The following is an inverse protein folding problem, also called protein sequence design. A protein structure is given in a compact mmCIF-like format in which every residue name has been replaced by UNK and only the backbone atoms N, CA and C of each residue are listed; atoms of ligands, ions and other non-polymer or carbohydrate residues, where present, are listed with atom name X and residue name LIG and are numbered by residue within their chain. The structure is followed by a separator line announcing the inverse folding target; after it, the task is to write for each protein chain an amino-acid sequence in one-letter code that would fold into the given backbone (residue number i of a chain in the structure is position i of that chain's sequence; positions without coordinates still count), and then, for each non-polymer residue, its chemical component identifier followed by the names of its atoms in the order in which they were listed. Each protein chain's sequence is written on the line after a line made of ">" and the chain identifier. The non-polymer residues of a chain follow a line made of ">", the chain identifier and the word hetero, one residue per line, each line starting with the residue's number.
data_IF_421632291698
#
_entry.id   IF_421632291698
#
_cell.length_a   1.000
_cell.length_b   1.000
_cell.length_c   1.000
_cell.angle_alpha   90.00
_cell.angle_beta   90.00
_cell.angle_gamma   90.00
#
_symmetry.space_group_name_H-M   'P 1'
#
loop_
_entity.id
_entity.type
_entity.pdbx_description
1 polymer ?
#
# COMPACT_ATOMS: atom_id res chain seq x y z
N UNK A 1 -62.90 -5.80 -6.32
CA UNK A 1 -61.72 -5.68 -6.63
C UNK A 1 -60.40 -5.15 -5.76
N UNK A 2 -60.58 -4.65 -4.53
CA UNK A 2 -59.82 -4.11 -3.68
C UNK A 2 -59.13 -5.55 -3.41
N UNK A 3 -59.34 -6.33 -3.19
CA UNK A 3 -58.46 -7.55 -2.48
C UNK A 3 -57.73 -8.05 -3.51
N UNK A 4 -57.77 -8.37 -4.38
CA UNK A 4 -56.64 -8.88 -5.63
C UNK A 4 -55.23 -8.14 -5.81
N UNK A 5 -55.82 -7.03 -5.97
CA UNK A 5 -54.43 -6.12 -6.52
C UNK A 5 -53.75 -6.08 -4.66
N UNK A 6 -54.73 -5.83 -3.40
CA UNK A 6 -53.04 -6.08 -2.35
C UNK A 6 -52.56 -7.86 -2.29
N UNK A 7 -52.86 -8.67 -2.60
CA UNK A 7 -52.46 -10.45 -2.84
C UNK A 7 -51.44 -10.02 -4.29
N UNK A 8 -51.81 -9.18 -5.41
CA UNK A 8 -51.00 -9.62 -6.28
C UNK A 8 -49.67 -8.65 -5.91
N UNK A 9 -49.95 -7.56 -5.13
CA UNK A 9 -48.35 -6.97 -4.60
C UNK A 9 -47.99 -7.29 -3.79
N UNK A 10 -48.45 -8.32 -2.88
CA UNK A 10 -47.73 -9.30 -1.46
C UNK A 10 -46.87 -10.16 -2.63
N UNK A 11 -47.34 -10.54 -3.57
CA UNK A 11 -47.00 -11.46 -4.07
C UNK A 11 -45.58 -11.51 -4.69
N UNK A 12 -45.81 -9.93 -5.43
CA UNK A 12 -44.97 -9.04 -6.08
C UNK A 12 -43.76 -8.81 -5.15
N UNK A 13 -43.92 -8.38 -4.12
CA UNK A 13 -43.31 -7.81 -2.62
C UNK A 13 -42.24 -9.43 -2.36
N UNK A 14 -43.25 -10.04 -2.26
CA UNK A 14 -42.35 -11.98 -2.00
C UNK A 14 -41.47 -12.48 -2.26
N UNK A 15 -41.80 -11.98 -4.17
CA UNK A 15 -41.01 -12.76 -5.25
C UNK A 15 -39.72 -11.74 -5.02
N UNK A 16 -39.82 -10.32 -4.64
CA UNK A 16 -38.83 -9.49 -5.11
C UNK A 16 -37.97 -9.58 -3.51
N UNK A 17 -38.69 -10.09 -2.42
CA UNK A 17 -37.99 -10.01 -1.56
C UNK A 17 -36.92 -11.75 -1.11
N UNK A 18 -37.05 -12.71 -1.99
CA UNK A 18 -36.88 -14.12 -2.65
C UNK A 18 -35.73 -13.85 -3.50
N UNK A 19 -35.81 -12.70 -4.35
CA UNK A 19 -34.67 -12.65 -5.85
C UNK A 19 -33.79 -11.44 -4.79
N UNK A 20 -34.36 -10.76 -4.13
CA UNK A 20 -33.15 -10.17 -2.57
C UNK A 20 -32.28 -10.94 -2.21
N UNK A 21 -32.60 -11.89 -1.17
CA UNK A 21 -32.35 -12.93 -0.85
C UNK A 21 -31.48 -13.94 -1.72
N UNK A 22 -32.43 -14.31 -2.77
CA UNK A 22 -31.00 -15.27 -3.67
C UNK A 22 -30.41 -14.47 -3.63
N UNK A 23 -30.40 -13.19 -4.65
CA UNK A 23 -29.42 -12.11 -4.86
C UNK A 23 -28.15 -12.06 -3.49
N UNK A 24 -29.26 -12.24 -2.48
CA UNK A 24 -28.13 -11.86 -1.06
C UNK A 24 -27.24 -13.51 -0.84
N UNK A 25 -27.89 -14.17 -0.84
CA UNK A 25 -27.32 -15.44 -0.60
C UNK A 25 -26.33 -15.71 -2.02
N UNK A 26 -26.37 -15.55 -2.79
CA UNK A 26 -25.66 -15.23 -4.45
C UNK A 26 -24.84 -14.55 -3.84
N UNK A 27 -24.89 -13.28 -3.66
CA UNK A 27 -23.89 -12.04 -3.43
C UNK A 27 -22.99 -12.61 -2.13
N UNK A 28 -23.76 -13.51 -1.18
CA UNK A 28 -23.14 -13.76 -0.07
C UNK A 28 -21.86 -15.03 0.08
N UNK A 29 -22.34 -16.09 -0.93
CA UNK A 29 -21.75 -16.81 -1.74
C UNK A 29 -20.66 -16.47 -2.55
N UNK A 30 -20.99 -15.45 -3.88
CA UNK A 30 -20.16 -14.46 -4.57
C UNK A 30 -19.18 -13.79 -3.57
N UNK A 31 -19.51 -13.56 -2.39
CA UNK A 31 -18.57 -12.53 -1.49
C UNK A 31 -17.59 -14.12 -0.80
N UNK A 32 -17.76 -14.89 -0.54
CA UNK A 32 -17.33 -16.19 0.29
C UNK A 32 -16.29 -17.05 -0.82
N UNK A 33 -16.71 -16.83 -2.26
CA UNK A 33 -16.51 -17.42 -3.54
C UNK A 33 -15.42 -15.93 -4.01
N UNK A 34 -15.25 -15.20 -3.67
CA UNK A 34 -14.51 -14.18 -3.85
C UNK A 34 -13.53 -13.80 -2.89
N UNK A 35 -14.05 -14.10 -1.78
CA UNK A 35 -13.18 -14.50 -0.41
C UNK A 35 -12.05 -15.46 -0.68
N UNK A 36 -13.19 -16.53 -1.14
CA UNK A 36 -11.92 -18.19 -2.06
C UNK A 36 -11.00 -17.43 -2.79
N UNK A 37 -11.69 -16.72 -3.55
CA UNK A 37 -10.93 -16.35 -5.53
C UNK A 37 -10.07 -15.38 -4.93
N UNK A 38 -10.59 -14.16 -3.91
CA UNK A 38 -8.89 -13.25 -3.19
C UNK A 38 -8.13 -14.42 -2.31
N UNK A 39 -8.76 -15.28 -1.99
CA UNK A 39 -7.10 -16.38 -1.54
C UNK A 39 -6.74 -17.35 -2.77
N UNK A 40 -7.18 -17.04 -3.81
CA UNK A 40 -6.46 -17.59 -5.28
C UNK A 40 -6.37 -16.76 -6.53
N UNK A 41 -6.17 -15.66 -6.16
CA UNK A 41 -5.86 -14.25 -7.19
C UNK A 41 -5.08 -14.30 -7.44
N UNK A 42 -3.64 -14.31 -7.85
CA UNK A 42 -2.80 -14.24 -8.04
C UNK A 42 -1.67 -12.89 -8.74
N UNK A 43 -2.05 -11.91 -7.91
CA UNK A 43 -0.47 -11.48 -7.74
C UNK A 43 0.48 -11.08 -6.72
N UNK A 44 -0.39 -11.74 -5.68
CA UNK A 44 0.39 -12.54 -4.45
C UNK A 44 0.29 -13.45 -4.59
N UNK A 45 0.76 -14.54 -5.43
CA UNK A 45 0.86 -16.11 -5.86
C UNK A 45 1.43 -16.43 -4.24
N UNK A 46 0.74 -16.80 -3.03
CA UNK A 46 1.41 -17.01 -1.98
C UNK A 46 2.54 -17.60 -1.89
N UNK A 47 3.28 -17.71 -2.97
CA UNK A 47 4.62 -17.94 -2.76
C UNK A 47 5.70 -16.79 -2.98
N UNK A 48 5.04 -15.85 -3.44
CA UNK A 48 6.31 -14.20 -4.17
C UNK A 48 7.36 -14.30 -3.07
N UNK A 49 7.10 -14.24 -1.97
CA UNK A 49 7.75 -14.10 -0.89
C UNK A 49 8.75 -14.67 -0.71
N UNK A 50 8.65 -16.36 -1.48
CA UNK A 50 9.71 -17.51 -1.10
C UNK A 50 10.56 -17.08 -2.02
N UNK A 51 10.57 -16.49 -2.93
CA UNK A 51 11.27 -15.99 -4.09
C UNK A 51 12.77 -15.26 -4.04
N UNK A 52 12.33 -14.32 -2.89
CA UNK A 52 13.69 -13.64 -1.83
C UNK A 52 14.13 -14.69 -1.02
N UNK A 53 13.79 -15.49 -1.11
CA UNK A 53 15.05 -16.53 0.33
C UNK A 53 16.39 -16.56 0.23
N UNK A 54 17.07 -16.81 -0.59
CA UNK A 54 18.17 -16.74 -1.30
C UNK A 54 18.62 -15.28 -1.89
N UNK A 55 17.93 -14.14 -2.10
CA UNK A 55 18.01 -12.63 -1.62
C UNK A 55 18.46 -12.42 -0.53
N UNK A 56 17.70 -12.57 0.34
CA UNK A 56 17.70 -12.21 2.18
C UNK A 56 19.33 -12.84 2.70
N UNK A 57 19.13 -14.24 1.85
CA UNK A 57 20.72 -14.53 2.51
C UNK A 57 22.01 -14.09 1.79
N UNK A 58 21.85 -13.64 0.99
CA UNK A 58 22.83 -12.61 -0.07
C UNK A 58 23.42 -11.35 0.50
N UNK A 59 21.98 -10.88 0.92
CA UNK A 59 22.36 -9.63 2.15
C UNK A 59 22.65 -10.38 3.39
N UNK A 60 22.58 -11.72 4.20
CA UNK A 60 23.15 -11.59 5.31
C UNK A 60 24.18 -12.16 5.19
N UNK A 61 25.01 -12.67 3.87
CA UNK A 61 26.25 -12.19 3.76
C UNK A 61 27.12 -11.43 3.87
N UNK A 62 26.58 -10.42 3.21
CA UNK A 62 27.61 -9.16 3.01
C UNK A 62 27.50 -8.36 4.41
N UNK A 63 26.26 -8.46 5.17
CA UNK A 63 26.87 -7.71 6.47
C UNK A 63 27.47 -8.36 7.66
N UNK A 64 28.58 -7.42 8.57
CA UNK A 64 29.63 -8.02 9.58
C UNK A 64 28.19 -8.64 10.58
N UNK A 65 29.09 -9.90 10.95
CA UNK A 65 28.62 -11.06 11.36
C UNK A 65 27.64 -10.73 12.91
N UNK A 66 28.29 -9.90 13.59
CA UNK A 66 27.25 -8.88 14.79
C UNK A 66 25.81 -8.28 14.30
N UNK A 67 26.13 -7.47 13.63
CA UNK A 67 24.56 -7.02 12.79
C UNK A 67 23.87 -7.67 12.07
N UNK A 68 24.56 -8.62 11.40
CA UNK A 68 23.64 -9.52 10.33
C UNK A 68 22.65 -10.35 11.10
N UNK A 69 23.43 -10.85 12.44
CA UNK A 69 22.66 -12.27 13.47
C UNK A 69 21.17 -11.12 13.83
N UNK A 70 21.11 -9.94 14.48
CA UNK A 70 20.01 -9.95 15.08
C UNK A 70 18.71 -9.31 14.31
N UNK A 71 19.38 -8.49 12.67
CA UNK A 71 18.02 -8.02 12.29
C UNK A 71 17.89 -8.79 10.89
N UNK A 72 18.31 -9.19 10.05
CA UNK A 72 18.11 -10.17 8.98
C UNK A 72 17.77 -11.49 9.46
N UNK A 73 18.20 -12.16 10.41
CA UNK A 73 17.80 -13.71 10.60
C UNK A 73 16.48 -13.53 10.92
N UNK A 74 16.09 -13.21 11.58
CA UNK A 74 14.23 -12.99 11.88
C UNK A 74 13.54 -12.83 10.84
N UNK A 75 14.11 -11.65 10.11
CA UNK A 75 13.08 -11.62 8.62
C UNK A 75 12.84 -12.75 7.95
N UNK A 76 14.16 -13.90 7.66
CA UNK A 76 14.60 -14.52 6.99
C UNK A 76 13.32 -16.09 7.88
N UNK A 77 13.71 -15.93 9.43
CA UNK A 77 13.17 -17.14 9.62
C UNK A 77 11.49 -16.72 9.27
N UNK A 78 10.94 -15.73 9.35
CA UNK A 78 9.66 -15.31 9.35
C UNK A 78 8.90 -15.83 7.76
N UNK A 79 9.96 -15.54 6.98
CA UNK A 79 9.76 -15.74 5.18
C UNK A 79 9.58 -17.42 5.15
N UNK A 80 10.95 -17.95 5.91
CA UNK A 80 10.50 -19.58 5.76
C UNK A 80 8.72 -19.94 6.58
N UNK A 81 8.70 -19.63 7.82
CA UNK A 81 7.49 -20.09 8.37
C UNK A 81 6.66 -19.63 7.10
N UNK A 82 6.33 -18.53 6.14
CA UNK A 82 5.33 -18.56 5.36
C UNK A 82 5.10 -18.93 4.39
N UNK A 83 6.79 -19.96 3.61
CA UNK A 83 6.76 -20.93 3.16
C UNK A 83 6.25 -22.31 3.36
N UNK A 84 6.61 -22.30 4.72
CA UNK A 84 5.92 -23.49 5.31
C UNK A 84 4.68 -23.63 5.65
N UNK A 85 3.82 -22.90 5.76
CA UNK A 85 2.68 -22.44 5.93
C UNK A 85 1.46 -22.26 5.16
N UNK A 86 1.69 -21.41 4.11
CA UNK A 86 1.63 -21.78 2.85
C UNK A 86 2.02 -23.30 1.95
N UNK A 87 2.43 -23.94 2.30
CA UNK A 87 2.64 -25.30 1.31
C UNK A 87 1.71 -26.39 2.29
N UNK A 88 1.56 -26.09 3.65
CA UNK A 88 0.51 -26.77 4.63
C UNK A 88 -0.80 -26.75 3.97
N UNK A 89 -1.82 -25.31 3.66
CA UNK A 89 -2.43 -24.37 3.05
C UNK A 89 -2.70 -25.00 1.79
N UNK A 90 -2.25 -25.65 0.98
CA UNK A 90 -2.51 -27.08 -0.57
C UNK A 90 -2.63 -28.04 0.00
N UNK A 91 -2.73 -28.61 1.01
CA UNK A 91 -3.05 -29.79 1.37
C UNK A 91 -3.89 -30.14 2.30
N UNK A 92 -4.73 -29.22 2.80
CA UNK A 92 -6.17 -28.96 3.93
C UNK A 92 -6.95 -29.48 3.25
N UNK A 93 -8.11 -29.86 3.74
CA UNK A 93 -8.97 -30.72 3.03
C UNK A 93 -10.07 -30.03 3.44
N UNK A 94 -9.78 -29.58 5.14
CA UNK A 94 -11.31 -28.98 6.18
C UNK A 94 -10.95 -27.67 6.79
N UNK A 95 -12.59 -26.59 6.01
CA UNK A 95 -12.55 -25.92 6.33
C UNK A 95 -12.34 -24.63 7.86
N UNK A 96 -12.50 -25.52 8.93
CA UNK A 96 -11.90 -25.23 9.90
C UNK A 96 -9.98 -25.13 9.99
N UNK A 97 -9.36 -25.87 9.65
CA UNK A 97 -7.87 -26.20 9.51
C UNK A 97 -8.05 -24.83 8.38
N UNK A 98 -8.45 -24.20 7.85
CA UNK A 98 -7.94 -22.90 6.70
C UNK A 98 -8.08 -21.78 7.09
N UNK A 99 -9.18 -21.79 7.78
CA UNK A 99 -9.24 -20.93 9.29
C UNK A 99 -7.99 -20.72 9.63
N UNK A 100 -7.71 -21.38 10.73
CA UNK A 100 -6.65 -21.31 11.66
C UNK A 100 -5.33 -20.75 10.88
N UNK A 101 -5.02 -21.76 9.83
CA UNK A 101 -4.04 -21.08 8.84
C UNK A 101 -3.85 -20.25 8.17
N UNK A 102 -5.23 -19.35 7.75
CA UNK A 102 -5.16 -18.12 7.24
C UNK A 102 -4.84 -17.44 8.48
N UNK A 103 -4.92 -17.60 9.23
CA UNK A 103 -5.01 -16.26 10.87
C UNK A 103 -3.31 -16.77 10.80
N UNK A 104 -2.84 -17.63 11.01
CA UNK A 104 -1.24 -18.16 11.36
C UNK A 104 -0.52 -17.50 9.92
N UNK A 105 -0.98 -17.16 9.06
CA UNK A 105 -0.52 -16.36 7.77
C UNK A 105 -0.33 -14.85 7.82
N UNK A 106 -1.54 -14.79 8.44
CA UNK A 106 -2.05 -12.77 8.88
C UNK A 106 -0.86 -12.67 10.07
N UNK A 107 -0.64 -12.99 11.13
CA UNK A 107 -0.37 -13.20 12.03
C UNK A 107 1.74 -12.80 11.70
N UNK A 108 1.84 -14.14 10.72
CA UNK A 108 3.23 -13.69 9.89
C UNK A 108 3.77 -12.70 9.27
N UNK A 109 2.36 -12.31 8.24
CA UNK A 109 2.50 -11.17 7.65
C UNK A 109 2.93 -9.98 8.44
N UNK A 110 2.08 -9.79 9.64
CA UNK A 110 2.61 -8.42 10.25
C UNK A 110 3.28 -8.33 11.50
N UNK A 111 3.85 -9.99 11.70
CA UNK A 111 5.30 -10.09 12.46
C UNK A 111 6.62 -9.61 11.04
N UNK A 112 6.11 -9.57 10.06
CA UNK A 112 7.72 -9.55 8.53
C UNK A 112 6.74 -8.12 8.46
N UNK A 113 5.83 -7.42 8.69
CA UNK A 113 5.74 -5.99 8.33
C UNK A 113 6.70 -5.09 9.32
N UNK A 114 6.17 -5.68 10.59
CA UNK A 114 7.09 -4.88 12.21
C UNK A 114 8.41 -5.13 12.25
N UNK A 115 8.66 -6.58 11.17
CA UNK A 115 10.38 -6.63 11.72
C UNK A 115 11.06 -5.51 10.67
N UNK A 116 10.47 -5.01 8.97
CA UNK A 116 10.78 -4.37 8.33
C UNK A 116 10.97 -2.95 8.95
N UNK A 117 9.97 -2.65 9.57
CA UNK A 117 9.80 -1.02 10.15
C UNK A 117 10.65 -1.03 11.25
N UNK A 118 10.64 0.57 11.74
CA UNK A 118 11.29 0.86 12.87
C UNK A 118 9.51 1.78 13.26
N UNK A 119 9.00 1.64 14.83
CA UNK A 119 8.26 2.60 15.75
C UNK A 119 6.76 2.06 14.45
N UNK A 120 6.37 1.40 14.05
CA UNK A 120 5.52 1.20 13.36
C UNK A 120 5.01 1.90 12.40
N UNK A 121 5.92 2.83 11.90
CA UNK A 121 5.30 3.14 10.45
C UNK A 121 6.69 3.63 9.78
N UNK A 122 7.87 3.67 10.28
CA UNK A 122 8.97 4.18 9.26
C UNK A 122 9.66 2.80 8.83
N UNK A 123 10.35 2.68 7.91
CA UNK A 123 11.57 2.14 7.23
C UNK A 123 12.58 2.79 7.50
N UNK A 124 13.26 2.84 8.39
CA UNK A 124 14.79 3.10 8.26
C UNK A 124 15.84 2.19 8.37
N UNK A 125 15.66 0.97 8.89
CA UNK A 125 16.58 0.43 8.97
C UNK A 125 16.90 -0.57 7.85
N UNK A 126 16.13 -0.92 7.59
CA UNK A 126 16.51 -2.04 6.38
C UNK A 126 16.26 -1.69 5.36
N UNK A 127 16.14 -0.37 4.81
CA UNK A 127 16.16 0.37 3.34
C UNK A 127 17.71 0.54 3.68
N UNK A 128 18.49 1.07 4.89
CA UNK A 128 19.39 1.70 5.27
C UNK A 128 20.38 0.60 4.79
N UNK A 129 20.37 -0.78 5.20
CA UNK A 129 21.01 -1.93 4.77
C UNK A 129 21.21 -2.31 3.59
N UNK A 130 19.99 -2.31 3.15
CA UNK A 130 20.29 -2.60 1.40
C UNK A 130 20.91 -1.70 0.38
N UNK A 131 20.69 -0.31 0.95
CA UNK A 131 21.28 1.20 0.35
C UNK A 131 23.07 0.63 0.90
N UNK A 132 22.91 0.51 2.23
CA UNK A 132 24.71 0.47 2.50
C UNK A 132 25.45 -0.46 1.82
N UNK A 133 24.46 -1.79 2.01
CA UNK A 133 25.40 -3.36 1.56
C UNK A 133 24.93 -3.47 0.22
N UNK A 134 23.84 -3.47 -0.72
CA UNK A 134 23.97 -3.79 -1.86
C UNK A 134 24.36 -2.63 -3.00
N UNK A 135 24.57 -1.45 -2.80
CA UNK A 135 25.00 -0.53 -3.71
C UNK A 135 25.88 -0.78 -4.73
N UNK A 136 26.82 -1.81 -4.33
CA UNK A 136 27.73 -2.40 -5.80
C UNK A 136 27.31 -3.46 -7.02
N UNK A 137 25.78 -3.84 -6.40
CA UNK A 137 24.91 -4.50 -6.85
C UNK A 137 23.51 -4.64 -6.81
N UNK A 138 23.08 -3.67 -8.13
CA UNK A 138 22.32 -3.24 -8.31
C UNK A 138 20.87 -3.93 -8.56
N UNK A 139 21.30 -5.33 -8.87
CA UNK A 139 20.14 -6.25 -9.34
C UNK A 139 19.67 -6.86 -7.73
N UNK A 140 20.72 -7.00 -6.86
CA UNK A 140 20.29 -7.55 -5.74
C UNK A 140 19.73 -6.49 -5.07
N UNK A 141 19.60 -5.16 -5.19
CA UNK A 141 19.35 -4.25 -4.46
C UNK A 141 17.76 -4.04 -5.00
N UNK A 142 17.60 -3.89 -6.44
CA UNK A 142 16.51 -4.08 -7.15
C UNK A 142 15.11 -5.23 -6.54
N UNK A 143 15.93 -6.14 -6.39
CA UNK A 143 15.10 -7.68 -5.92
C UNK A 143 14.43 -7.24 -4.08
N UNK A 144 15.36 -6.73 -3.97
CA UNK A 144 15.48 -6.60 -2.23
C UNK A 144 14.18 -5.14 -1.85
N UNK A 145 14.45 -4.78 -2.71
CA UNK A 145 13.74 -2.90 -2.64
C UNK A 145 12.30 -3.59 -3.85
N UNK A 146 12.16 -4.45 -4.07
CA UNK A 146 10.91 -5.09 -4.41
C UNK A 146 10.27 -5.98 -3.55
N UNK A 147 11.08 -7.26 -2.59
CA UNK A 147 10.36 -7.53 -1.60
C UNK A 147 10.08 -6.77 0.01
N UNK A 148 10.49 -5.93 0.11
CA UNK A 148 10.20 -3.95 0.60
C UNK A 148 8.95 -3.96 0.73
N UNK A 149 8.84 -3.64 -1.20
CA UNK A 149 7.79 -2.79 -1.15
C UNK A 149 6.52 -4.06 -1.38
N UNK A 150 6.66 -5.12 -1.80
CA UNK A 150 5.37 -6.43 -1.46
C UNK A 150 5.29 -6.73 -0.23
N UNK A 151 6.12 -6.44 0.61
CA UNK A 151 5.72 -6.75 2.00
C UNK A 151 5.09 -5.81 3.31
N UNK A 152 5.46 -3.98 2.68
CA UNK A 152 5.16 -3.44 3.56
C UNK A 152 4.27 -2.47 2.97
N UNK A 153 4.24 -2.71 1.57
CA UNK A 153 3.87 -1.45 0.22
C UNK A 153 5.19 -0.34 0.08
N UNK A 154 4.59 0.43 -0.91
CA UNK A 154 5.35 1.48 -1.25
C UNK A 154 6.25 2.62 -0.38
N UNK A 155 7.93 2.73 -0.07
CA UNK A 155 8.17 3.28 0.50
C UNK A 155 9.04 5.00 -0.27
N UNK A 156 8.21 5.74 0.50
CA UNK A 156 8.86 7.07 0.04
C UNK A 156 9.98 7.40 1.04
N UNK A 157 10.99 8.23 0.46
CA UNK A 157 12.01 8.44 1.28
C UNK A 157 12.10 9.87 1.49
N UNK A 158 11.81 10.24 2.46
CA UNK A 158 12.18 12.00 3.24
C UNK A 158 13.89 12.31 4.01
N UNK A 159 14.81 13.44 2.95
CA UNK A 159 15.82 13.51 3.38
C UNK A 159 15.67 15.41 3.46
N UNK A 160 16.94 15.73 3.97
CA UNK A 160 17.31 16.88 3.97
C UNK A 160 18.44 17.11 2.52
N UNK A 161 18.23 18.08 1.64
CA UNK A 161 18.83 18.23 0.86
C UNK A 161 19.36 19.91 0.36
N UNK A 162 21.20 20.04 1.14
CA UNK A 162 21.33 21.03 0.72
C UNK A 162 21.79 21.49 -0.40
N UNK A 163 21.56 22.40 -1.15
CA UNK A 163 22.36 23.06 -2.04
C UNK A 163 22.47 24.43 -2.85
N UNK A 164 23.73 25.31 -2.89
CA UNK A 164 23.92 26.50 -2.64
C UNK A 164 23.43 27.42 -1.48
N UNK A 165 23.44 26.38 -0.70
CA UNK A 165 22.74 27.47 1.19
C UNK A 165 21.46 27.37 1.21
N UNK A 166 20.75 26.79 -0.03
CA UNK A 166 19.34 26.65 0.09
C UNK A 166 19.19 25.33 1.32
N UNK A 167 17.98 24.72 1.80
CA UNK A 167 17.78 23.93 2.41
C UNK A 167 16.18 23.27 1.47
N UNK A 168 15.81 22.03 1.57
CA UNK A 168 14.83 21.36 0.79
C UNK A 168 14.76 20.31 1.68
N UNK A 169 13.38 20.12 2.13
CA UNK A 169 12.84 18.66 2.22
C UNK A 169 12.55 17.95 0.48
N UNK A 170 13.52 16.79 0.72
CA UNK A 170 13.67 15.73 -0.65
C UNK A 170 12.36 14.34 -0.48
N UNK A 171 11.90 14.38 -1.14
CA UNK A 171 10.45 13.67 -1.29
C UNK A 171 10.90 12.63 -2.44
N UNK A 172 11.60 11.64 -2.19
CA UNK A 172 11.83 10.59 -3.20
C UNK A 172 10.70 9.55 -3.03
N UNK A 173 9.88 9.25 -4.42
CA UNK A 173 9.22 8.10 -5.04
C UNK A 173 9.70 7.10 -5.35
N UNK A 174 8.90 6.06 -5.15
CA UNK A 174 9.53 4.73 -5.97
C UNK A 174 9.58 4.55 -7.69
N UNK A 175 8.52 4.87 -7.74
CA UNK A 175 8.68 5.84 -9.46
C UNK A 175 7.92 6.93 -9.95
N UNK A 176 8.23 7.68 -11.18
CA UNK A 176 7.42 8.70 -11.22
C UNK A 176 5.48 9.04 -11.09
N UNK A 177 4.98 7.67 -11.56
CA UNK A 177 3.43 7.37 -11.06
C UNK A 177 3.18 8.20 -10.17
N UNK A 178 3.77 7.74 -8.90
CA UNK A 178 3.39 7.83 -7.88
C UNK A 178 3.81 9.16 -7.42
N UNK A 179 5.10 9.97 -7.89
CA UNK A 179 5.01 11.15 -7.88
C UNK A 179 3.92 12.44 -8.10
N UNK A 180 3.95 11.78 -9.50
CA UNK A 180 2.41 12.68 -10.09
C UNK A 180 1.09 12.42 -9.97
N UNK A 181 1.04 11.10 -8.75
CA UNK A 181 -0.39 11.07 -8.00
C UNK A 181 -0.43 11.74 -6.76
N UNK A 182 1.19 11.80 -5.95
CA UNK A 182 1.29 12.70 -5.08
C UNK A 182 0.71 14.02 -4.82
N UNK A 183 1.94 14.61 -6.61
CA UNK A 183 1.57 16.01 -6.22
C UNK A 183 0.24 16.69 -6.56
N UNK A 184 -0.47 16.22 -7.65
CA UNK A 184 -2.22 15.58 -7.62
C UNK A 184 -2.84 15.82 -6.81
N UNK A 185 -2.98 14.80 -5.50
CA UNK A 185 -3.81 14.77 -4.88
C UNK A 185 -3.43 15.53 -3.35
N UNK A 186 -1.97 16.23 -3.05
CA UNK A 186 -1.65 17.30 -2.14
C UNK A 186 -2.22 18.68 -2.77
N UNK A 187 -2.19 18.80 -4.03
CA UNK A 187 -2.40 20.15 -4.48
C UNK A 187 -1.30 21.13 -4.94
N UNK A 188 0.20 20.27 -4.38
CA UNK A 188 0.98 20.95 -4.33
C UNK A 188 1.90 21.05 -5.57
N UNK A 189 1.35 21.02 -7.02
CA UNK A 189 1.66 21.16 -8.27
C UNK A 189 1.36 22.56 -8.59
N UNK A 190 0.30 23.15 -7.73
CA UNK A 190 -0.62 24.52 -8.19
C UNK A 190 0.75 25.10 -6.97
N UNK A 191 1.51 25.15 -6.38
CA UNK A 191 2.36 26.14 -6.24
C UNK A 191 3.40 26.41 -6.17
N UNK A 192 3.47 26.22 -7.75
CA UNK A 192 4.91 25.84 -8.77
C UNK A 192 5.62 26.98 -8.67
N UNK A 193 5.70 27.92 -7.85
CA UNK A 193 7.06 29.04 -8.18
C UNK A 193 7.70 28.33 -6.63
N UNK A 194 7.36 27.54 -6.25
CA UNK A 194 8.61 27.48 -4.63
C UNK A 194 8.92 25.61 -5.21
N UNK A 195 8.45 24.91 -5.83
CA UNK A 195 8.44 23.38 -5.45
C UNK A 195 9.60 23.34 -7.22
N UNK A 196 10.69 22.03 -6.56
CA UNK A 196 11.76 21.84 -8.07
C UNK A 196 11.25 20.34 -8.09
N UNK A 197 10.95 20.04 -9.01
CA UNK A 197 10.70 18.71 -9.47
C UNK A 197 11.79 17.89 -10.30
N UNK A 198 12.86 16.85 -9.81
CA UNK A 198 13.41 15.94 -10.52
C UNK A 198 13.67 14.39 -10.54
N UNK A 199 13.42 13.80 -11.76
CA UNK A 199 12.42 12.03 -11.77
C UNK A 199 11.98 12.02 -10.56
N UNK A 200 12.36 10.93 -9.92
CA UNK A 200 10.63 10.80 -8.99
C UNK A 200 10.92 11.54 -7.94
N UNK A 201 11.22 12.55 -7.52
CA UNK A 201 11.90 13.59 -6.39
C UNK A 201 10.61 14.53 -6.45
N UNK A 202 10.48 15.34 -5.52
CA UNK A 202 9.86 16.35 -5.15
C UNK A 202 10.83 17.06 -4.23
N UNK A 203 11.33 18.42 -4.60
CA UNK A 203 11.73 19.48 -3.64
C UNK A 203 11.27 20.82 -2.99
N UNK A 204 10.83 20.53 -1.55
CA UNK A 204 10.19 21.38 -1.27
C UNK A 204 11.20 22.35 -0.22
N UNK A 205 11.06 23.97 -0.66
CA UNK A 205 11.56 24.50 0.28
C UNK A 205 11.92 24.16 1.80
N UNK A 206 12.82 24.44 2.63
CA UNK A 206 12.91 24.00 3.83
C UNK A 206 13.76 25.26 4.75
N UNK A 207 13.71 25.29 5.81
CA UNK A 207 14.49 25.50 6.60
C UNK A 207 14.09 25.44 7.89
N UNK A 208 15.29 26.08 8.50
CA UNK A 208 15.55 25.21 10.11
C UNK A 208 15.07 26.52 11.17
N UNK A 209 13.96 25.62 11.98
CA UNK A 209 13.22 26.43 12.77
C UNK A 209 14.60 27.02 14.14
N UNK A 210 13.73 27.69 14.87
CA UNK A 210 14.42 28.27 16.33
C UNK A 210 15.32 26.95 16.99
N UNK A 211 14.44 25.71 17.08
CA UNK A 211 15.20 24.30 18.21
C UNK A 211 15.94 23.86 16.93
N UNK A 212 16.36 24.17 15.52
CA UNK A 212 16.99 23.36 14.73
C UNK A 212 16.17 22.20 13.93
N UNK A 213 15.16 22.40 13.76
CA UNK A 213 13.71 21.75 12.99
C UNK A 213 13.98 21.86 12.02
N UNK A 214 13.93 21.00 10.59
CA UNK A 214 13.41 21.15 9.64
C UNK A 214 12.37 21.79 9.54
N UNK A 215 11.77 22.50 8.91
CA UNK A 215 10.49 23.01 8.66
C UNK A 215 10.28 23.65 7.24
N UNK A 216 8.79 22.81 6.99
CA UNK A 216 8.36 23.57 5.72
C UNK A 216 7.18 23.71 5.76
N UNK A 217 6.89 25.72 4.78
CA UNK A 217 5.69 26.15 4.68
C UNK A 217 4.74 25.98 3.95
N UNK A 218 3.74 25.48 4.20
CA UNK A 218 2.55 25.25 2.75
C UNK A 218 1.80 26.77 2.84
N UNK A 219 1.29 26.81 1.53
CA UNK A 219 0.47 27.47 1.14
C UNK A 219 -0.87 27.98 1.80
N UNK A 220 -1.28 26.94 2.97
CA UNK A 220 -2.50 26.94 2.93
C UNK A 220 -2.35 25.11 4.33
N UNK A 221 -3.07 25.43 5.30
CA UNK A 221 -3.75 24.24 6.41
C UNK A 221 -4.05 22.97 6.04
N UNK A 222 -4.79 23.34 5.07
CA UNK A 222 -5.24 22.05 3.78
C UNK A 222 -4.60 21.79 3.11
N UNK A 223 -3.41 22.12 2.32
CA UNK A 223 -2.24 21.75 1.87
C UNK A 223 -1.42 21.33 2.50
N UNK A 224 -0.96 21.22 3.71
CA UNK A 224 0.06 20.88 4.65
C UNK A 224 -1.04 19.48 5.15
N UNK A 225 -1.85 19.81 6.02
CA UNK A 225 -3.53 18.88 6.51
C UNK A 225 -3.19 17.43 5.33
N UNK A 226 -3.04 17.52 4.01
CA UNK A 226 -3.09 16.65 2.76
C UNK A 226 -1.58 15.94 2.85
N UNK A 227 -0.96 16.55 2.97
CA UNK A 227 0.26 16.11 2.62
C UNK A 227 0.89 15.23 4.27
N UNK A 228 0.32 16.11 5.12
CA UNK A 228 0.73 14.51 6.39
C UNK A 228 0.17 13.55 6.09
N UNK A 229 -1.26 14.00 5.62
CA UNK A 229 -2.09 12.60 5.49
C UNK A 229 -2.08 11.67 4.68
N UNK A 230 -1.37 12.06 3.60
CA UNK A 230 -0.92 11.20 2.16
C UNK A 230 0.47 10.21 2.28
N UNK A 231 1.32 11.02 3.32
CA UNK A 231 2.88 10.82 3.89
C UNK A 231 2.36 9.82 4.93
N UNK A 232 1.41 9.72 5.85
CA UNK A 232 0.81 9.17 6.56
C UNK A 232 1.69 9.72 8.11
N UNK A 233 1.75 10.33 8.26
CA UNK A 233 3.38 11.54 9.05
C UNK A 233 2.45 11.75 10.28
N UNK A 234 1.79 11.79 10.37
CA UNK A 234 0.94 12.06 12.07
C UNK A 234 1.11 10.95 12.62
N UNK A 235 0.42 9.23 11.94
CA UNK A 235 0.61 8.22 13.17
C UNK A 235 2.22 7.95 13.45
N UNK A 236 3.20 8.51 12.89
CA UNK A 236 4.61 8.40 12.90
C UNK A 236 5.70 8.71 13.94
N UNK A 237 4.76 10.14 14.69
CA UNK A 237 5.62 11.05 15.64
C UNK A 237 6.66 11.83 14.75
N UNK A 238 6.89 11.84 13.75
CA UNK A 238 7.99 12.31 13.09
C UNK A 238 7.91 13.80 12.66
N UNK A 239 7.17 13.83 12.67
CA UNK A 239 6.34 15.34 12.26
C UNK A 239 5.95 15.97 13.35
N UNK A 240 6.17 17.66 14.33
CA UNK A 240 4.77 18.47 14.86
C UNK A 240 4.31 18.94 13.99
N UNK A 241 3.19 19.51 14.12
CA UNK A 241 2.48 20.58 13.34
C UNK A 241 1.29 21.22 14.21
N UNK A 242 1.50 22.41 13.88
CA UNK A 242 0.06 23.14 14.80
C UNK A 242 -0.93 23.22 14.04
N UNK A 243 -2.65 22.69 14.34
CA UNK A 243 -3.61 22.83 13.63
C UNK A 243 -3.62 24.79 12.72
N UNK A 244 -3.41 25.35 13.62
CA UNK A 244 -3.73 27.05 13.12
C UNK A 244 -2.23 27.52 12.20
N UNK A 245 -1.59 26.56 12.34
CA UNK A 245 0.11 27.28 11.35
C UNK A 245 -0.51 26.18 9.99
N UNK A 246 0.42 26.54 8.99
CA UNK A 246 0.81 26.06 7.37
C UNK A 246 2.07 25.77 7.73
N UNK A 247 3.02 25.66 8.68
CA UNK A 247 4.14 24.74 9.06
C UNK A 247 3.93 24.02 9.18
N UNK A 248 5.58 22.52 8.73
CA UNK A 248 5.35 21.19 9.22
C UNK A 248 7.11 21.24 9.68
N UNK A 249 7.07 20.49 10.86
CA UNK A 249 8.52 20.49 11.41
C UNK A 249 8.70 19.07 11.61
N UNK A 250 9.53 18.57 11.21
CA UNK A 250 10.28 17.22 11.28
C UNK A 250 11.13 17.34 12.57
N UNK A 251 10.59 16.26 13.37
CA UNK A 251 11.07 15.87 14.73
C UNK A 251 12.44 15.10 14.98
N UNK A 252 12.70 14.77 14.00
CA UNK A 252 13.71 13.58 13.68
C UNK A 252 15.10 14.24 13.01
N UNK A 253 16.16 14.55 14.04
CA UNK A 253 17.48 15.83 14.38
C UNK A 253 18.25 14.76 13.01
N UNK A 254 17.86 13.41 12.95
CA UNK A 254 18.88 12.73 11.96
C UNK A 254 18.71 13.05 10.72
N UNK A 255 17.57 13.56 10.30
CA UNK A 255 17.35 14.28 8.93
C UNK A 255 18.32 15.09 8.18
N UNK A 256 18.73 15.60 9.39
CA UNK A 256 20.35 16.50 9.25
C UNK A 256 21.59 15.97 8.69
N UNK A 257 21.45 14.66 8.33
CA UNK A 257 23.18 13.86 8.20
C UNK A 257 22.53 13.85 6.88
N UNK A 258 23.05 14.44 5.86
CA UNK A 258 23.27 14.45 4.35
C UNK A 258 24.46 14.23 4.18
N UNK A 259 25.64 13.63 4.47
CA UNK A 259 26.84 12.88 4.52
C UNK A 259 26.02 11.69 4.78
N UNK A 260 25.96 11.17 5.50
CA UNK A 260 25.60 9.85 5.62
C UNK A 260 24.47 9.36 4.73
N UNK A 261 23.82 10.32 3.76
CA UNK A 261 22.61 10.03 2.57
C UNK A 261 21.14 9.46 4.05
N UNK A 262 21.31 10.04 4.85
CA UNK A 262 20.27 9.58 5.68
C UNK A 262 19.01 9.92 5.32
N UNK A 263 17.89 8.98 5.33
CA UNK A 263 16.56 9.52 4.68
C UNK A 263 15.40 9.11 6.25
N UNK A 264 14.45 9.59 6.21
CA UNK A 264 13.10 8.77 6.49
C UNK A 264 12.52 7.78 5.70
N UNK A 265 12.55 6.43 5.56
CA UNK A 265 11.43 5.77 4.99
C UNK A 265 10.47 6.22 5.59
N UNK A 266 9.34 6.57 4.96
CA UNK A 266 7.75 6.39 5.06
C UNK A 266 6.62 5.56 4.33
N UNK A 267 6.11 4.80 5.32
CA UNK A 267 4.85 4.03 4.95
C UNK A 267 3.61 4.73 4.29
N UNK A 268 3.37 4.42 3.23
CA UNK A 268 2.03 5.11 2.92
C UNK A 268 0.89 3.90 2.40
N UNK A 269 -0.10 4.08 3.02
CA UNK A 269 -1.23 3.34 3.18
C UNK A 269 -2.05 3.73 2.12
N UNK A 270 -2.22 5.24 1.99
CA UNK A 270 -2.81 5.45 0.19
C UNK A 270 -2.45 4.92 -0.74
N UNK A 271 -0.94 4.79 -1.10
CA UNK A 271 -0.46 4.05 -2.07
C UNK A 271 -0.07 2.39 -2.24
N UNK A 272 -0.52 2.02 -1.11
CA UNK A 272 -0.56 0.45 -0.87
C UNK A 272 -2.03 -0.27 -1.22
N UNK A 273 -2.67 0.99 -0.64
CA UNK A 273 -4.35 0.45 -0.76
C UNK A 273 -4.42 0.65 -2.66
N UNK A 274 -3.82 2.07 -2.95
CA UNK A 274 -4.23 2.33 -4.61
C UNK A 274 -4.18 1.35 -4.85
N UNK A 275 -2.34 0.51 -4.89
CA UNK A 275 -1.91 -0.33 -5.54
C UNK A 275 -2.93 -1.82 -5.77
N UNK A 276 -3.14 -2.34 -4.72
CA UNK A 276 -4.15 -3.07 -4.23
C UNK A 276 -5.52 -2.88 -5.57
N UNK A 277 -6.26 -2.04 -5.19
CA UNK A 277 -7.27 -1.56 -5.91
C UNK A 277 -7.05 -1.68 -7.46
N UNK A 278 -6.17 -1.02 -7.98
CA UNK A 278 -5.67 -0.56 -9.43
C UNK A 278 -5.24 -2.59 -9.79
N UNK A 279 -4.49 -3.43 -9.23
CA UNK A 279 -4.69 -4.79 -9.11
C UNK A 279 -5.42 -5.79 -9.63
N UNK A 280 -6.49 -5.49 -8.48
CA UNK A 280 -7.82 -6.36 -8.82
C UNK A 280 -8.67 -5.81 -10.26
N UNK A 281 -8.92 -4.52 -10.13
CA UNK A 281 -9.61 -3.84 -11.13
C UNK A 281 -9.16 -3.96 -12.48
N UNK A 282 -7.65 -4.46 -12.80
CA UNK A 282 -7.13 -5.11 -13.96
C UNK A 282 -7.16 -6.44 -14.44
N UNK A 283 -7.25 -7.13 -13.39
CA UNK A 283 -7.64 -8.69 -13.00
C UNK A 283 -9.24 -8.61 -13.91
N UNK A 284 -10.17 -8.05 -12.78
CA UNK A 284 -11.22 -8.30 -13.28
C UNK A 284 -11.59 -7.84 -14.85
N UNK A 285 -11.06 -6.32 -14.61
CA UNK A 285 -11.11 -6.00 -16.66
C UNK A 285 -11.05 -6.62 -17.60
N UNK A 286 -9.83 -7.64 -17.21
CA UNK A 286 -9.37 -8.81 -18.48
C UNK A 286 -9.55 -10.09 -18.43
N UNK A 287 -10.24 -10.36 -17.06
CA UNK A 287 -11.87 -11.58 -17.03
C UNK A 287 -12.95 -10.80 -17.69
N UNK A 288 -13.25 -9.88 -17.62
CA UNK A 288 -14.58 -9.55 -18.26
C UNK A 288 -14.66 -9.01 -19.56
N UNK A 289 -13.40 -8.60 -20.02
CA UNK A 289 -13.24 -8.28 -21.49
C UNK A 289 -12.65 -9.94 -22.64
N UNK A 290 -12.00 -10.83 -21.62
CA UNK A 290 -11.91 -11.95 -22.67
C UNK A 290 -13.22 -13.05 -22.34
N UNK A 291 -14.52 -12.74 -21.92
CA UNK A 291 -15.97 -13.16 -22.25
C UNK A 291 -15.85 -14.86 -22.09
N UNK A 292 -14.92 -15.17 -21.39
CA UNK A 292 -15.08 -16.68 -20.98
C UNK A 292 -15.75 -17.26 -19.66
N UNK A 293 -15.12 -15.87 -18.77
CA UNK A 293 -15.03 -16.43 -17.22
C UNK A 293 -16.60 -16.34 -16.38
N UNK A 294 -16.12 -16.55 -15.29
CA UNK A 294 -17.75 -15.68 -14.66
C UNK A 294 -17.99 -14.52 -14.80
N UNK A 295 -16.49 -13.64 -14.45
CA UNK A 295 -16.85 -12.05 -14.50
C UNK A 295 -17.04 -11.28 -15.96
N UNK A 296 -17.36 -12.21 -16.78
CA UNK A 296 -17.55 -12.25 -18.01
C UNK A 296 -18.45 -11.04 -18.45
N UNK A 297 -18.51 -10.13 -19.52
CA UNK A 297 -19.31 -9.20 -19.93
C UNK A 297 -20.51 -9.73 -19.76
N UNK A 298 -20.87 -11.27 -20.12
CA UNK A 298 -22.33 -11.74 -20.62
C UNK A 298 -22.64 -12.26 -19.36
N UNK A 299 -22.12 -12.34 -18.01
CA UNK A 299 -22.39 -12.91 -17.20
C UNK A 299 -22.49 -11.91 -15.52
N UNK A 300 -21.49 -10.89 -16.13
CA UNK A 300 -21.54 -9.91 -14.45
C UNK A 300 -21.43 -8.23 -15.42
N UNK A 301 -22.34 -7.84 -13.83
CA UNK A 301 -22.76 -6.00 -14.81
C UNK A 301 -21.10 -5.55 -14.38
N UNK A 302 -20.62 -4.69 -15.15
CA UNK A 302 -19.44 -4.16 -14.88
C UNK A 302 -19.93 -2.79 -13.94
N UNK A 303 -20.97 -2.84 -13.22
CA UNK A 303 -20.87 -1.79 -11.81
C UNK A 303 -20.90 -2.75 -10.90
N UNK A 304 -20.92 -3.82 -10.57
CA UNK A 304 -20.73 -5.14 -9.71
C UNK A 304 -19.39 -5.24 -9.70
N UNK A 305 -18.54 -5.52 -10.62
CA UNK A 305 -17.05 -5.89 -11.17
C UNK A 305 -16.02 -4.70 -10.62
N UNK A 306 -16.71 -3.55 -10.50
CA UNK A 306 -16.04 -2.07 -10.38
C UNK A 306 -15.92 -2.12 -8.79
N UNK A 307 -16.98 -2.78 -7.88
CA UNK A 307 -17.49 -2.67 -6.44
C UNK A 307 -16.50 -3.54 -6.06
N UNK A 308 -16.35 -4.71 -6.91
CA UNK A 308 -15.73 -5.40 -5.93
C UNK A 308 -14.12 -5.56 -6.27
N UNK A 309 -13.80 -4.79 -7.40
CA UNK A 309 -12.11 -3.82 -7.20
C UNK A 309 -12.15 -2.88 -5.90
N UNK A 310 -13.06 -1.86 -5.77
CA UNK A 310 -12.99 -0.97 -4.97
C UNK A 310 -13.13 -1.76 -3.86
N UNK A 311 -14.05 -2.54 -3.48
CA UNK A 311 -13.93 -3.04 -2.10
C UNK A 311 -12.87 -3.92 -1.78
N UNK A 312 -11.70 -4.16 -2.69
CA UNK A 312 -10.56 -4.91 -2.23
C UNK A 312 -9.72 -4.13 -1.42
N UNK A 313 -9.77 -3.00 -1.13
CA UNK A 313 -9.47 -2.23 -0.18
C UNK A 313 -10.74 -1.88 0.92
N UNK A 314 -10.62 -2.36 2.07
CA UNK A 314 -11.10 -1.95 3.14
C UNK A 314 -11.05 -0.62 4.21
N UNK A 315 -9.62 -0.27 3.49
CA UNK A 315 -8.76 0.80 4.56
C UNK A 315 -9.71 2.46 4.35
N UNK A 316 -9.35 2.85 5.02
CA UNK A 316 -10.18 4.48 5.36
C UNK A 316 -9.05 5.65 4.45
N UNK A 317 -7.50 5.05 3.88
CA UNK A 317 -7.08 5.82 3.65
C UNK A 317 -7.40 6.57 2.19
N UNK A 318 -8.78 5.87 1.61
CA UNK A 318 -9.02 6.64 0.17
C UNK A 318 -10.35 6.18 0.42
N UNK A 319 -11.08 7.60 0.41
CA UNK A 319 -12.64 8.21 0.10
C UNK A 319 -13.09 6.74 -0.94
N UNK A 320 -14.60 6.74 -0.54
CA UNK A 320 -14.95 5.04 -1.35
C UNK A 320 -15.10 6.04 -2.66
N UNK A 321 -15.69 7.02 -3.34
CA UNK A 321 -15.72 7.74 -4.17
C UNK A 321 -14.14 7.30 -4.88
N UNK A 322 -13.30 7.76 -4.72
CA UNK A 322 -11.75 7.57 -5.09
C UNK A 322 -11.32 6.28 -5.28
N UNK A 323 -12.16 5.36 -4.72
CA UNK A 323 -11.80 4.03 -4.77
C UNK A 323 -12.75 3.21 -6.25
N UNK A 324 -13.87 4.07 -6.04
CA UNK A 324 -14.88 3.59 -7.43
C UNK A 324 -14.15 4.28 -8.81
N UNK A 325 -13.70 5.05 -8.67
CA UNK A 325 -12.84 5.58 -9.57
C UNK A 325 -11.50 5.22 -10.24
N UNK A 326 -10.86 5.15 -9.54
CA UNK A 326 -9.67 4.07 -9.41
C UNK A 326 -9.93 2.61 -10.10
N UNK A 327 -10.96 2.10 -9.61
CA UNK A 327 -11.11 0.68 -10.19
C UNK A 327 -12.04 1.04 -11.34
N UNK A 328 -12.95 1.91 -11.87
CA UNK A 328 -13.31 2.35 -13.12
C UNK A 328 -12.56 2.39 -14.17
N UNK A 329 -11.40 2.90 -13.94
CA UNK A 329 -10.44 3.99 -14.81
C UNK A 329 -10.25 2.01 -15.91
N UNK A 330 -9.69 1.06 -14.97
CA UNK A 330 -8.94 -0.28 -15.51
C UNK A 330 -9.91 -0.50 -16.73
N UNK A 331 -11.62 -0.77 -16.47
CA UNK A 331 -12.57 -1.19 -17.34
C UNK A 331 -12.67 -0.58 -18.69
N UNK A 332 -12.37 1.21 -18.60
CA UNK A 332 -12.48 1.05 -19.42
C UNK A 332 -10.99 2.01 -20.50
N UNK A 333 -10.21 1.20 -20.07
CA UNK A 333 -9.20 0.75 -20.76
C UNK A 333 -9.28 -0.06 -22.20
N UNK A 334 -8.57 0.43 -23.17
CA UNK A 334 -9.03 -0.61 -24.50
C UNK A 334 -8.33 -2.12 -24.34
#
# INVERSE_FOLDING_TARGET
>A
MVFQINVINKIAQWKVLDIIRLVLIELSYSFKVIRNLMDDTKLYSKSWITTYEPDLFALLHRLPHKSANSRIRPVLNIVRQIASAQTALSDSVTSELNTAHQKLLNDLYEQLRTSLTENNYGSTWFTRIIEGYCSGDHVLYKRLSHFIQGAIGPVIKLSECVRDKNKSLAIEFPDQEMRDIFLHRSGLNKETDSIILHENSVYLPAFLSKNQQLAVTFSTIKSKDNFIYLLNLDKTRLVASNTDDCTLYINDRRIHDTASKFHIAVLCPYFAERLKIQYVSHMLAQAYRDGTGFFSQTKFPIELAVKIASDASSSEAISMDEKTQIASYSFHRP
#
